data_IF_933879615252
#
_entry.id   IF_933879615252
#
_cell.length_a   1.000
_cell.length_b   1.000
_cell.length_c   1.000
_cell.angle_alpha   90.00
_cell.angle_beta   90.00
_cell.angle_gamma   90.00
#
_symmetry.space_group_name_H-M   'P 1'
#
loop_
_entity.id
_entity.type
_entity.pdbx_description
1 polymer ?
#
# COMPACT_ATOMS: atom_id res chain seq x y z
N UNK A 1 17.35 0.07 8.71
CA UNK A 1 16.05 0.06 10.21
C UNK A 1 14.95 -0.25 8.67
N UNK A 2 14.32 -1.36 9.55
CA UNK A 2 13.49 -1.68 8.57
C UNK A 2 12.01 -0.70 9.03
N UNK A 3 11.58 -0.62 7.66
CA UNK A 3 10.36 0.58 7.93
C UNK A 3 8.90 0.31 7.45
N UNK A 4 7.97 0.70 7.93
CA UNK A 4 6.76 0.26 7.71
C UNK A 4 6.44 1.86 6.48
N UNK A 5 6.27 1.28 5.53
CA UNK A 5 5.60 1.88 4.34
C UNK A 5 4.23 1.98 3.83
N UNK A 6 3.26 3.35 3.69
CA UNK A 6 1.98 3.43 3.11
C UNK A 6 2.57 4.11 1.89
N UNK A 7 1.82 3.46 0.80
CA UNK A 7 1.65 4.08 -0.39
C UNK A 7 0.28 3.89 -1.04
N UNK A 8 -0.10 5.05 -1.90
CA UNK A 8 -1.55 5.05 -2.27
C UNK A 8 -1.03 5.22 -3.78
N UNK A 9 -2.14 4.23 -4.63
CA UNK A 9 -1.45 4.28 -5.67
C UNK A 9 -0.43 3.60 -6.29
N UNK A 10 -0.29 2.56 -5.10
CA UNK A 10 1.50 2.23 -5.33
C UNK A 10 1.29 0.80 -6.47
N UNK A 11 0.36 0.79 -7.42
CA UNK A 11 0.42 -0.33 -8.81
C UNK A 11 0.55 0.27 -9.87
N UNK A 12 0.96 1.53 -10.03
CA UNK A 12 1.17 1.87 -10.97
C UNK A 12 2.03 3.30 -11.72
N UNK A 13 2.57 4.02 -12.63
CA UNK A 13 3.73 4.71 -12.14
C UNK A 13 4.57 5.17 -11.28
N UNK A 14 4.07 5.78 -10.73
CA UNK A 14 5.28 6.69 -9.56
C UNK A 14 5.46 5.98 -8.56
N UNK A 15 4.22 5.62 -8.29
CA UNK A 15 3.31 4.75 -6.86
C UNK A 15 4.76 3.16 -6.98
N UNK A 16 4.30 2.62 -8.18
CA UNK A 16 4.91 1.61 -8.58
C UNK A 16 6.61 2.24 -8.24
N UNK A 17 6.67 2.50 -9.25
CA UNK A 17 7.92 2.64 -8.54
C UNK A 17 8.71 3.03 -7.19
N UNK A 18 8.01 4.13 -6.57
CA UNK A 18 8.38 3.84 -5.00
C UNK A 18 8.32 2.35 -4.15
N UNK A 19 7.27 1.61 -4.94
CA UNK A 19 6.96 0.21 -4.22
C UNK A 19 7.88 -0.52 -4.29
N UNK A 20 8.70 -0.14 -5.58
CA UNK A 20 9.67 -1.15 -5.87
C UNK A 20 11.09 -0.78 -5.03
N UNK A 21 11.33 0.34 -4.79
CA UNK A 21 12.43 0.91 -3.97
C UNK A 21 12.33 0.66 -2.68
N UNK A 22 11.37 0.60 -1.98
CA UNK A 22 11.12 0.08 -0.53
C UNK A 22 11.05 -1.29 -0.61
N UNK A 23 10.32 -2.07 -1.14
CA UNK A 23 11.20 -3.56 -1.27
C UNK A 23 12.19 -3.68 -1.54
N UNK A 24 13.02 -2.82 -2.45
CA UNK A 24 14.08 -3.11 -2.48
C UNK A 24 15.29 -3.50 -1.24
N UNK A 25 14.74 -2.09 -0.32
CA UNK A 25 15.65 -1.74 0.48
C UNK A 25 15.03 -2.55 1.98
N UNK A 26 14.59 -3.55 1.79
CA UNK A 26 13.35 -4.48 2.55
C UNK A 26 12.56 -4.12 3.57
N UNK A 27 11.87 -3.15 3.45
CA UNK A 27 10.83 -2.41 3.77
C UNK A 27 9.63 -3.62 4.08
N UNK A 28 8.68 -3.07 5.11
CA UNK A 28 7.61 -3.39 4.96
C UNK A 28 6.43 -2.81 3.53
N UNK A 29 5.92 -2.73 2.79
CA UNK A 29 5.10 -2.12 2.08
C UNK A 29 4.08 -2.32 1.87
N UNK A 30 3.16 -1.28 2.19
CA UNK A 30 1.51 -1.85 2.22
C UNK A 30 0.71 -0.63 1.23
N UNK A 31 0.29 -1.27 0.32
CA UNK A 31 -0.10 -0.25 -1.27
C UNK A 31 -1.95 -0.13 -1.02
N UNK A 32 -2.38 1.09 -0.75
CA UNK A 32 -3.78 0.80 -1.72
C UNK A 32 -4.16 1.49 -2.45
N UNK A 33 -5.15 1.09 -2.96
CA UNK A 33 -5.26 1.25 -4.42
C UNK A 33 -7.25 1.22 -4.62
N UNK A 34 -7.84 1.72 -5.39
CA UNK A 34 -9.13 1.28 -5.91
C UNK A 34 -9.39 0.24 -6.55
N UNK A 35 -8.35 -0.22 -7.23
CA UNK A 35 -8.85 -1.40 -8.11
C UNK A 35 -7.32 -2.03 -8.19
N UNK A 36 -6.93 -3.31 -8.18
CA UNK A 36 -5.64 -4.19 -8.36
C UNK A 36 -5.45 -5.14 -9.57
N UNK A 37 -5.59 -4.24 -10.65
CA UNK A 37 -5.26 -4.63 -12.02
C UNK A 37 -3.68 -4.77 -12.35
N UNK A 38 -2.90 -6.21 -12.24
CA UNK A 38 -2.21 -5.96 -13.12
C UNK A 38 -0.51 -5.61 -12.01
N UNK A 39 -0.76 -5.58 -11.01
CA UNK A 39 0.87 -5.37 -10.08
C UNK A 39 1.84 -6.61 -10.03
N UNK A 40 3.14 -6.39 -10.84
CA UNK A 40 4.05 -7.21 -10.20
C UNK A 40 4.18 -8.02 -9.26
N UNK A 41 3.75 -7.02 -8.26
CA UNK A 41 4.57 -7.49 -6.65
C UNK A 41 2.94 -8.02 -5.76
N UNK A 42 1.87 -8.49 -6.26
CA UNK A 42 0.96 -8.22 -5.51
C UNK A 42 1.45 -9.40 -4.24
N UNK A 43 2.34 -10.45 -4.66
CA UNK A 43 2.35 -11.21 -3.59
C UNK A 43 3.78 -11.03 -2.64
N UNK A 44 4.19 -9.60 -2.73
CA UNK A 44 5.35 -8.90 -1.85
C UNK A 44 4.82 -7.70 -0.88
N UNK A 45 3.69 -7.52 -1.48
CA UNK A 45 3.57 -6.39 -0.31
C UNK A 45 1.65 -6.62 -0.06
N UNK A 46 1.60 -6.13 1.00
CA UNK A 46 0.07 -6.16 1.61
C UNK A 46 -0.69 -5.03 0.88
N UNK A 47 -1.70 -5.49 0.14
CA UNK A 47 -2.64 -4.82 -0.75
C UNK A 47 -3.78 -4.53 0.09
N UNK A 48 -4.41 -3.05 0.16
CA UNK A 48 -5.67 -2.97 0.46
C UNK A 48 -6.25 -2.34 -0.29
N UNK A 49 -7.56 -2.82 -0.49
CA UNK A 49 -8.37 -2.26 -2.15
C UNK A 49 -9.27 -1.09 -1.28
N UNK A 50 -9.47 0.09 -1.62
CA UNK A 50 -9.97 1.43 -0.95
C UNK A 50 -10.00 2.64 -1.96
N UNK A 51 -11.34 2.75 -1.72
CA UNK A 51 -11.76 3.86 -2.32
C UNK A 51 -11.32 5.46 -1.86
N UNK A 52 -10.39 6.34 -2.23
CA UNK A 52 -9.84 6.92 -1.08
C UNK A 52 -11.09 8.50 -1.23
N UNK A 53 -12.02 8.71 -1.85
CA UNK A 53 -13.30 9.14 -2.08
C UNK A 53 -13.92 9.16 -0.97
N UNK A 54 -14.21 7.24 0.06
CA UNK A 54 -15.45 6.87 0.97
C UNK A 54 -14.11 8.06 2.10
N UNK A 55 -14.36 9.06 2.04
CA UNK A 55 -13.47 9.72 3.61
C UNK A 55 -13.72 9.56 4.76
N UNK A 56 -15.53 9.06 4.71
CA UNK A 56 -16.26 8.89 6.26
C UNK A 56 -15.16 7.53 6.67
N UNK A 57 -15.58 6.48 5.63
CA UNK A 57 -14.58 5.41 6.34
C UNK A 57 -12.75 5.61 6.77
N UNK A 58 -12.48 6.00 6.06
CA UNK A 58 -10.77 6.57 5.96
C UNK A 58 -10.46 6.12 7.48
N UNK A 59 -11.05 6.83 8.60
CA UNK A 59 -10.62 5.74 10.06
C UNK A 59 -10.47 4.67 9.99
N UNK A 60 -11.53 3.72 9.61
CA UNK A 60 -11.48 2.41 9.50
C UNK A 60 -10.70 1.63 8.59
N UNK A 61 -10.04 2.11 7.68
CA UNK A 61 -9.06 2.02 7.08
C UNK A 61 -7.80 2.34 7.83
N UNK A 62 -7.26 3.49 8.59
CA UNK A 62 -6.31 3.25 9.21
C UNK A 62 -6.12 2.37 10.47
N UNK A 63 -7.26 1.92 10.97
CA UNK A 63 -7.33 1.25 11.73
C UNK A 63 -7.67 -0.56 11.45
N UNK A 64 -7.29 -1.01 10.55
CA UNK A 64 -7.05 -2.23 9.71
C UNK A 64 -5.50 -1.90 9.53
N UNK A 65 -5.03 -0.98 9.16
CA UNK A 65 -3.17 -0.99 8.48
C UNK A 65 -2.59 -0.76 9.83
N UNK A 66 -2.90 0.20 10.74
CA UNK A 66 -2.44 0.29 11.86
C UNK A 66 -2.83 -0.78 12.85
N UNK A 67 -3.39 -1.72 12.49
CA UNK A 67 -3.75 -3.53 13.51
C UNK A 67 -2.47 -4.13 13.25
N UNK A 68 -1.15 -3.84 13.91
CA UNK A 68 0.23 -4.15 14.31
C UNK A 68 0.88 -3.73 15.09
N UNK A 69 0.64 -3.37 16.33
CA UNK A 69 1.38 -3.55 17.46
C UNK A 69 0.41 -4.14 18.68
#
# INVERSE_FOLDING_TARGET
MQKNVLIIGGNRGIGLALTKLFLEQGDRVIVVVCDFKGSEYASEVECVVYDLTDVENIPSLIAQIGRDR
#
